data_IF_436791988769
#
_entry.id   IF_436791988769
#
_cell.length_a   1.000
_cell.length_b   1.000
_cell.length_c   1.000
_cell.angle_alpha   90.00
_cell.angle_beta   90.00
_cell.angle_gamma   90.00
#
_symmetry.space_group_name_H-M   'P 1'
#
loop_
_entity.id
_entity.type
_entity.pdbx_description
1 polymer ?
#
# COMPACT_ATOMS: atom_id res chain seq x y z
N UNK A 1 -0.05 14.15 -10.92
CA UNK A 1 -0.80 15.04 -10.27
C UNK A 1 -2.00 14.82 -10.38
N UNK A 2 -2.77 13.77 -9.70
CA UNK A 2 -3.36 14.49 -7.81
C UNK A 2 -2.59 13.31 -7.33
N UNK A 3 -1.41 13.50 -6.39
CA UNK A 3 -1.34 12.29 -5.35
C UNK A 3 -2.19 12.57 -3.47
N UNK A 4 -2.71 13.67 -3.32
CA UNK A 4 -3.86 14.11 -2.48
C UNK A 4 -4.81 12.44 -2.42
N UNK A 5 -5.31 12.02 -3.07
CA UNK A 5 -5.94 10.72 -2.69
C UNK A 5 -5.19 9.43 -2.76
N UNK A 6 -3.71 9.07 -2.90
CA UNK A 6 -2.50 8.63 -2.57
C UNK A 6 -2.26 8.62 -1.13
N UNK A 7 -1.98 9.93 -0.82
CA UNK A 7 -1.21 10.60 0.50
C UNK A 7 -1.94 10.59 1.50
N UNK A 8 -3.42 11.16 1.32
CA UNK A 8 -4.49 11.20 2.29
C UNK A 8 -5.30 10.51 2.14
N UNK A 9 -5.63 9.60 1.59
CA UNK A 9 -7.26 9.47 1.46
C UNK A 9 -6.57 7.49 2.03
N UNK A 10 -5.31 7.25 1.11
CA UNK A 10 -4.61 5.36 0.72
C UNK A 10 -3.66 5.69 2.34
N UNK A 11 -3.01 6.79 2.57
CA UNK A 11 -1.81 6.95 3.66
C UNK A 11 -0.47 6.21 2.64
N UNK A 12 -0.41 6.58 1.46
CA UNK A 12 0.57 6.27 0.55
C UNK A 12 1.52 7.06 0.38
N UNK A 13 2.51 7.78 1.25
CA UNK A 13 3.20 8.86 1.21
C UNK A 13 4.92 8.26 0.85
N UNK A 14 5.19 9.54 -0.14
CA UNK A 14 6.77 9.00 -0.53
C UNK A 14 6.80 8.24 -1.47
N UNK A 15 5.54 8.18 -2.61
CA UNK A 15 5.69 7.11 -3.50
C UNK A 15 4.85 7.91 -4.93
N UNK A 16 5.94 7.75 -5.97
CA UNK A 16 5.66 7.99 -7.19
C UNK A 16 4.27 7.58 -8.12
N UNK A 17 3.09 8.68 -8.09
CA UNK A 17 2.49 7.71 -8.75
C UNK A 17 2.38 7.92 -10.51
N UNK A 18 2.09 7.07 -11.38
CA UNK A 18 2.66 6.87 -12.62
C UNK A 18 1.09 6.96 -13.64
N UNK A 19 0.75 5.86 -13.07
CA UNK A 19 -0.57 5.76 -13.81
C UNK A 19 -1.78 5.31 -13.34
N UNK A 20 -3.09 5.48 -13.78
CA UNK A 20 -4.14 5.07 -13.18
C UNK A 20 -5.08 3.74 -14.15
N UNK A 21 -5.40 2.85 -13.80
CA UNK A 21 -6.33 1.92 -15.11
C UNK A 21 -7.77 1.70 -14.52
N UNK A 22 -9.04 1.68 -15.24
CA UNK A 22 -9.96 1.12 -14.81
C UNK A 22 -10.65 -0.47 -15.37
N UNK A 23 -9.92 -1.66 -15.23
CA UNK A 23 -10.33 -2.67 -15.70
C UNK A 23 -11.33 -3.56 -14.67
N UNK A 24 -12.34 -3.95 -15.62
CA UNK A 24 -13.45 -5.01 -14.74
C UNK A 24 -14.04 -4.27 -13.86
N UNK A 25 -14.34 -2.72 -14.03
CA UNK A 25 -14.88 -2.04 -13.19
C UNK A 25 -14.16 -1.91 -11.47
N UNK A 26 -12.83 -1.85 -11.79
CA UNK A 26 -11.97 -2.29 -10.72
C UNK A 26 -11.15 -0.63 -10.77
N UNK A 27 -10.81 0.11 -9.64
CA UNK A 27 -9.58 0.87 -10.05
C UNK A 27 -7.97 0.22 -9.53
N UNK A 28 -7.44 0.71 -10.62
CA UNK A 28 -6.05 -0.09 -10.59
C UNK A 28 -5.12 1.71 -10.21
N UNK A 29 -4.53 2.12 -9.39
CA UNK A 29 -3.12 2.75 -8.64
C UNK A 29 -2.12 2.19 -9.08
N UNK A 30 -0.95 2.57 -10.29
CA UNK A 30 0.31 1.92 -10.90
C UNK A 30 1.13 3.09 -9.30
N UNK A 31 1.74 2.80 -8.47
CA UNK A 31 2.80 3.36 -7.64
C UNK A 31 4.39 3.19 -7.84
N UNK A 32 5.23 3.44 -7.96
CA UNK A 32 7.06 3.56 -7.63
C UNK A 32 7.15 4.10 -6.65
N UNK A 33 8.42 3.41 -5.92
CA UNK A 33 9.50 3.77 -4.89
C UNK A 33 9.89 4.56 -5.59
N UNK A 34 10.21 5.86 -5.08
CA UNK A 34 11.47 6.57 -4.99
C UNK A 34 12.71 5.88 -4.50
N UNK A 35 13.46 5.73 -5.69
CA UNK A 35 14.87 4.91 -5.77
C UNK A 35 16.11 5.55 -4.92
N UNK A 36 16.08 6.70 -5.10
CA UNK A 36 17.12 7.89 -4.74
C UNK A 36 17.09 7.71 -3.18
N UNK A 37 16.30 7.44 -2.52
CA UNK A 37 16.20 8.02 -1.04
C UNK A 37 16.13 6.21 -0.39
N UNK A 38 16.99 5.30 -0.98
CA UNK A 38 17.16 3.93 -0.20
C UNK A 38 18.31 3.82 0.39
N UNK A 39 18.23 3.14 1.30
CA UNK A 39 19.63 2.79 2.04
C UNK A 39 19.39 1.62 2.71
N UNK A 40 20.77 0.73 2.75
CA UNK A 40 20.93 -0.81 3.02
C UNK A 40 20.49 -0.79 4.89
N UNK A 41 19.56 -1.32 4.94
CA UNK A 41 18.84 -1.73 6.46
C UNK A 41 20.29 -1.91 7.24
N UNK A 42 21.24 -2.73 7.18
CA UNK A 42 22.09 -3.07 7.61
C UNK A 42 23.37 -2.36 7.77
N UNK A 43 23.73 -1.71 7.28
CA UNK A 43 25.05 -0.16 7.05
C UNK A 43 24.54 0.74 6.48
N UNK A 44 23.27 1.21 6.36
CA UNK A 44 23.12 2.72 6.44
C UNK A 44 23.34 3.48 4.99
N UNK A 45 24.19 2.30 3.69
CA UNK A 45 25.11 2.94 2.67
C UNK A 45 23.80 3.38 2.08
N UNK A 46 24.22 4.76 1.31
CA UNK A 46 23.48 5.05 -0.32
C UNK A 46 24.04 4.46 -1.77
N UNK A 47 25.60 3.34 -0.94
CA UNK A 47 25.80 2.52 -2.33
C UNK A 47 25.41 1.40 -2.95
N UNK A 48 23.97 1.79 -3.55
CA UNK A 48 23.22 0.27 -3.79
C UNK A 48 23.02 0.26 -5.15
N UNK A 49 22.94 -0.97 -5.71
CA UNK A 49 22.65 -1.17 -7.04
C UNK A 49 21.47 -2.03 -7.49
N UNK A 50 20.96 -1.50 -8.31
CA UNK A 50 19.17 -2.33 -8.16
C UNK A 50 19.20 -3.59 -9.10
N UNK A 51 19.06 -4.53 -8.76
CA UNK A 51 18.75 -6.15 -8.98
C UNK A 51 17.69 -6.75 -9.05
N UNK A 52 16.78 -5.50 -10.36
CA UNK A 52 15.49 -6.53 -10.77
C UNK A 52 13.83 -5.57 -9.35
N UNK A 53 12.73 -5.83 -9.74
CA UNK A 53 11.70 -5.59 -9.46
C UNK A 53 10.78 -6.62 -8.78
N UNK A 54 10.05 -6.93 -7.82
CA UNK A 54 8.89 -8.12 -7.83
C UNK A 54 7.96 -6.94 -8.11
N UNK A 55 6.58 -7.41 -8.55
CA UNK A 55 5.47 -6.82 -9.02
C UNK A 55 4.78 -7.07 -7.67
N UNK A 56 4.22 -6.19 -6.89
CA UNK A 56 3.17 -6.69 -5.65
C UNK A 56 1.56 -5.84 -6.22
N UNK A 57 1.06 -6.00 -5.65
CA UNK A 57 -0.31 -5.96 -5.62
C UNK A 57 -1.06 -5.95 -4.37
N UNK A 58 -1.73 -4.79 -3.63
CA UNK A 58 -2.47 -4.87 -2.72
C UNK A 58 -3.79 -3.97 -2.41
N UNK A 59 -5.40 -4.61 -2.25
CA UNK A 59 -6.23 -3.85 -1.84
C UNK A 59 -6.19 -3.15 -1.24
N UNK A 60 -6.60 -1.90 -1.69
CA UNK A 60 -6.67 -0.86 -0.92
C UNK A 60 -8.49 -0.74 -0.71
N UNK A 61 -8.91 0.37 0.29
CA UNK A 61 -10.14 0.88 0.83
C UNK A 61 -10.95 1.18 -0.56
N UNK A 62 -12.07 0.19 -1.15
CA UNK A 62 -13.28 0.79 -2.27
C UNK A 62 -13.36 2.15 -2.23
N UNK A 63 -13.38 2.56 -3.44
CA UNK A 63 -14.14 3.66 -3.93
C UNK A 63 -15.38 3.80 -4.02
N UNK A 64 -16.44 3.78 -3.13
CA UNK A 64 -17.79 3.96 -3.58
C UNK A 64 -18.03 1.85 -3.82
N UNK A 65 -18.37 1.43 -4.50
CA UNK A 65 -18.79 0.24 -5.14
C UNK A 65 -17.76 -0.75 -5.78
N UNK A 66 -16.55 0.48 -6.10
CA UNK A 66 -15.46 0.05 -7.27
C UNK A 66 -14.31 -0.58 -6.41
N UNK A 67 -13.36 -1.78 -6.54
CA UNK A 67 -12.78 -2.61 -5.61
C UNK A 67 -11.38 -1.58 -6.15
N UNK A 68 -10.42 -1.16 -5.64
CA UNK A 68 -9.20 -0.63 -5.55
C UNK A 68 -8.06 -1.43 -5.34
N UNK A 69 -6.88 -1.15 -6.25
CA UNK A 69 -5.86 -1.94 -5.93
C UNK A 69 -5.04 -0.72 -6.56
N UNK A 70 -3.24 -0.96 -5.39
CA UNK A 70 -2.82 -0.62 -5.57
C UNK A 70 -1.03 -1.63 -6.23
N UNK A 71 -1.17 -0.85 -7.21
CA UNK A 71 -0.02 -1.80 -7.96
C UNK A 71 1.65 -1.32 -7.53
N UNK A 72 2.80 -2.23 -6.98
CA UNK A 72 3.95 -1.04 -7.05
C UNK A 72 4.63 -2.42 -7.40
N UNK A 73 5.82 -1.50 -8.14
CA UNK A 73 7.06 -2.44 -8.18
C UNK A 73 8.33 -2.47 -7.11
N UNK A 74 8.46 -3.44 -6.48
CA UNK A 74 9.07 -3.34 -5.25
C UNK A 74 10.31 -3.46 -5.77
N UNK A 75 11.66 -2.41 -5.90
CA UNK A 75 12.96 -2.66 -6.19
C UNK A 75 13.63 -4.05 -5.19
N UNK A 76 14.20 -4.85 -5.66
CA UNK A 76 15.68 -5.57 -5.03
C UNK A 76 16.79 -4.69 -5.28
N UNK A 77 17.81 -4.59 -4.21
CA UNK A 77 18.64 -3.78 -4.10
C UNK A 77 19.99 -4.56 -3.47
N UNK A 78 21.03 -4.38 -3.73
CA UNK A 78 22.16 -5.35 -3.49
C UNK A 78 23.13 -3.74 -2.84
N UNK A 79 23.21 -3.79 -1.46
CA UNK A 79 24.52 -3.11 -0.93
C UNK A 79 25.54 -3.05 -1.80
N UNK A 80 26.51 -2.18 -1.85
CA UNK A 80 27.62 -2.40 -2.62
C UNK A 80 28.75 -2.27 -1.35
N UNK A 81 28.56 -1.83 0.09
CA UNK A 81 29.67 -2.01 1.06
C UNK A 81 29.42 -3.52 1.71
N UNK A 82 28.08 -3.83 2.17
CA UNK A 82 28.14 -4.83 3.21
C UNK A 82 27.65 -6.11 1.78
N UNK A 83 27.71 -5.78 0.77
CA UNK A 83 27.03 -7.23 0.28
C UNK A 83 25.33 -7.67 0.14
N UNK A 84 25.01 -6.86 1.40
CA UNK A 84 23.32 -6.92 1.14
C UNK A 84 22.56 -7.21 0.11
N UNK A 85 21.44 -8.49 -0.22
CA UNK A 85 20.81 -8.21 -1.18
C UNK A 85 19.19 -8.43 -0.50
N UNK A 86 18.42 -7.14 -0.17
CA UNK A 86 17.46 -7.40 0.33
C UNK A 86 16.27 -6.89 -0.52
N UNK A 87 14.89 -6.77 -0.42
CA UNK A 87 13.49 -6.11 -1.15
C UNK A 87 13.31 -5.19 -0.22
N UNK A 88 12.97 -3.58 -0.36
CA UNK A 88 12.66 -2.53 0.00
C UNK A 88 11.47 -2.55 0.89
N UNK A 89 11.47 -2.40 1.94
CA UNK A 89 10.49 -1.98 2.54
C UNK A 89 9.32 -1.09 2.30
N UNK A 90 8.37 -1.77 2.04
CA UNK A 90 7.03 -0.82 1.73
C UNK A 90 6.66 0.01 3.06
N UNK A 91 6.48 1.26 2.97
CA UNK A 91 6.14 1.81 4.23
C UNK A 91 4.38 1.52 4.49
N UNK A 92 3.42 1.86 3.18
CA UNK A 92 2.29 1.73 3.47
C UNK A 92 1.78 0.71 3.85
N UNK A 93 2.12 -0.91 3.62
CA UNK A 93 1.69 -2.07 3.42
C UNK A 93 2.75 -2.51 4.72
N UNK A 94 2.22 -3.70 5.33
CA UNK A 94 3.16 -4.49 6.09
C UNK A 94 3.83 -5.83 5.21
N UNK A 95 4.96 -5.55 5.63
CA UNK A 95 5.56 -7.20 5.03
C UNK A 95 4.60 -8.25 5.04
N UNK A 96 3.93 -9.23 4.47
CA UNK A 96 3.51 -9.91 4.51
C UNK A 96 1.74 -9.80 4.10
N UNK A 97 1.32 -8.42 4.19
CA UNK A 97 0.05 -7.74 4.26
C UNK A 97 -0.70 -7.54 2.65
N UNK A 98 -1.42 -8.04 2.60
CA UNK A 98 -2.15 -7.58 1.12
C UNK A 98 -2.90 -6.36 1.29
N UNK A 99 -3.09 -5.57 2.53
CA UNK A 99 -4.38 -4.06 2.18
C UNK A 99 -3.05 -3.09 3.49
N UNK A 100 -3.58 -1.79 3.16
CA UNK A 100 -3.13 -0.67 3.72
C UNK A 100 -3.35 -0.31 4.93
N UNK A 101 -2.46 0.42 6.20
CA UNK A 101 -3.30 0.51 7.50
C UNK A 101 -4.74 0.92 7.50
N UNK A 102 -5.22 1.77 6.58
CA UNK A 102 -5.88 3.12 6.34
C UNK A 102 -7.00 1.89 6.21
N UNK A 103 -6.77 0.90 5.57
CA UNK A 103 -8.01 -0.42 4.98
C UNK A 103 -8.51 -1.11 6.70
N UNK A 104 -7.82 -1.44 7.75
CA UNK A 104 -7.96 -2.02 8.97
C UNK A 104 -8.35 -1.44 9.94
N UNK A 105 -8.49 0.24 9.75
CA UNK A 105 -9.38 1.55 10.48
C UNK A 105 -10.58 1.42 9.58
N UNK A 106 -10.67 1.56 8.90
CA UNK A 106 -12.24 1.63 7.79
C UNK A 106 -12.84 0.00 8.10
N UNK A 107 -12.47 -0.63 8.24
CA UNK A 107 -13.22 -2.58 8.65
C UNK A 107 -13.61 -1.97 9.68
N UNK A 108 -12.83 -1.87 11.08
CA UNK A 108 -13.06 -1.56 12.42
C UNK A 108 -13.93 -0.99 12.32
N UNK A 109 -13.79 0.64 11.64
CA UNK A 109 -15.04 1.49 11.87
C UNK A 109 -16.66 0.86 11.31
N UNK A 110 -16.34 0.40 10.23
CA UNK A 110 -17.58 0.05 9.95
C UNK A 110 -18.42 -1.31 10.40
N UNK A 111 -17.12 -2.41 11.25
CA UNK A 111 -17.58 -3.33 12.39
C UNK A 111 -18.26 -2.59 13.22
N UNK A 112 -18.04 -1.93 14.23
CA UNK A 112 -18.73 -1.33 15.54
C UNK A 112 -20.00 -0.39 14.90
N UNK A 113 -20.24 0.27 13.74
CA UNK A 113 -21.65 0.58 13.61
C UNK A 113 -22.59 -0.14 12.85
N UNK A 114 -22.27 -1.58 12.49
CA UNK A 114 -23.22 -2.97 12.66
C UNK A 114 -23.66 -3.29 13.49
N UNK A 115 -22.64 -3.47 14.98
CA UNK A 115 -22.85 -4.17 16.03
C UNK A 115 -24.22 -3.25 17.08
N UNK A 116 -23.74 -1.95 16.51
CA UNK A 116 -24.79 -0.92 17.18
C UNK A 116 -26.38 -0.87 16.54
N UNK A 117 -25.91 -0.88 15.10
CA UNK A 117 -27.34 -1.15 14.52
C UNK A 117 -28.37 -2.70 14.75
N UNK A 118 -27.72 -3.42 15.01
CA UNK A 118 -28.18 -5.08 15.46
C UNK A 118 -28.58 -4.63 17.03
N UNK A 119 -28.57 -3.86 17.65
CA UNK A 119 -28.76 -3.99 19.40
C UNK A 119 -30.09 -2.74 19.24
N UNK A 120 -30.47 -2.44 18.36
CA UNK A 120 -31.97 -1.60 18.04
C UNK A 120 -32.89 -2.60 17.34
N UNK A 121 -32.84 -2.99 16.33
CA UNK A 121 -33.31 -4.20 15.56
C UNK A 121 -33.60 -5.31 16.57
N UNK A 122 -33.28 -5.60 17.79
CA UNK A 122 -34.40 -7.10 18.46
C UNK A 122 -35.64 -6.72 18.83
N UNK A 123 -36.76 -6.87 18.19
CA UNK A 123 -37.98 -7.16 18.78
C UNK A 123 -37.47 -7.83 19.65
N UNK A 124 -38.57 -7.13 20.91
CA UNK A 124 -38.94 -8.32 21.85
C UNK A 124 -39.53 -8.94 21.58
N UNK A 125 -39.13 -10.36 22.34
CA UNK A 125 -39.87 -11.12 22.06
C UNK A 125 -40.63 -11.46 23.26
#
# INVERSE_FOLDING_TARGET
MSTSLLDHGFGISGYQHVHTKFPDGAIHFRVRADVFSLRCPECGSSKIKCKGQVRSRVRAVSLGSKPVWIELAVPRVLCLLCGLLCQVKIKFAFWRRSYPQVFERYALELSRRHDHTQSRMRPGI
#
